data_IF_642187945341
#
_entry.id   IF_642187945341
#
_cell.length_a   1.000
_cell.length_b   1.000
_cell.length_c   1.000
_cell.angle_alpha   90.00
_cell.angle_beta   90.00
_cell.angle_gamma   90.00
#
_symmetry.space_group_name_H-M   'P 1'
#
loop_
_entity.id
_entity.type
_entity.pdbx_description
1 polymer ?
#
# COMPACT_ATOMS: atom_id res chain seq x y z
N UNK A 1 -9.55 -10.72 -8.93
CA UNK A 1 -8.83 -11.98 -9.79
C UNK A 1 -7.30 -11.74 -9.17
N UNK A 2 -6.28 -12.51 -9.50
CA UNK A 2 -5.00 -12.31 -9.51
C UNK A 2 -4.26 -12.82 -11.08
N UNK A 3 -3.62 -12.21 -11.58
CA UNK A 3 -3.05 -12.42 -13.53
C UNK A 3 -1.21 -12.31 -12.54
N UNK A 4 -0.78 -13.16 -13.62
CA UNK A 4 1.00 -12.95 -13.44
C UNK A 4 1.60 -12.95 -14.72
N UNK A 5 1.87 -11.91 -14.62
CA UNK A 5 3.01 -11.87 -16.26
C UNK A 5 3.89 -11.51 -16.20
N UNK A 6 4.68 -12.59 -16.71
CA UNK A 6 6.22 -12.87 -17.07
C UNK A 6 6.79 -12.70 -18.32
N UNK A 7 8.12 -11.91 -18.28
CA UNK A 7 9.27 -12.05 -19.67
C UNK A 7 9.69 -13.40 -19.51
N UNK A 8 9.62 -14.15 -18.66
CA UNK A 8 10.52 -15.63 -19.04
C UNK A 8 9.97 -16.31 -19.27
N UNK A 9 10.55 -17.44 -19.71
CA UNK A 9 9.63 -18.71 -20.35
C UNK A 9 8.42 -19.54 -19.94
N UNK A 10 7.32 -19.83 -20.64
CA UNK A 10 6.50 -20.85 -19.95
C UNK A 10 6.55 -21.35 -19.07
N UNK A 11 8.00 -22.51 -19.32
CA UNK A 11 8.02 -23.35 -18.11
C UNK A 11 8.22 -22.51 -17.22
N UNK A 12 9.17 -21.82 -16.75
CA UNK A 12 9.47 -21.28 -16.04
C UNK A 12 8.45 -20.30 -14.35
N UNK A 13 7.62 -19.39 -15.93
CA UNK A 13 6.08 -18.79 -15.31
C UNK A 13 5.30 -19.65 -14.63
N UNK A 14 5.47 -21.15 -15.48
CA UNK A 14 4.17 -21.79 -15.12
C UNK A 14 4.52 -22.69 -13.47
N UNK A 15 5.80 -22.63 -13.32
CA UNK A 15 6.13 -23.28 -12.34
C UNK A 15 5.56 -22.03 -10.93
N UNK A 16 6.35 -21.14 -11.35
CA UNK A 16 6.42 -19.65 -9.95
C UNK A 16 4.52 -19.93 -9.73
N UNK A 17 3.83 -20.26 -10.88
CA UNK A 17 2.36 -20.03 -10.38
C UNK A 17 1.79 -20.99 -9.99
N UNK A 18 2.27 -22.43 -9.78
CA UNK A 18 1.57 -23.42 -9.21
C UNK A 18 1.77 -23.32 -7.96
N UNK A 19 3.23 -22.80 -7.37
CA UNK A 19 4.15 -22.69 -5.96
C UNK A 19 2.57 -21.41 -5.25
N UNK A 20 2.40 -20.83 -6.16
CA UNK A 20 1.80 -19.19 -5.26
C UNK A 20 0.12 -19.95 -5.72
N UNK A 21 -0.40 -20.85 -6.41
CA UNK A 21 -1.82 -21.16 -6.56
C UNK A 21 -2.26 -19.95 -7.38
N UNK A 22 -1.41 -19.41 -8.71
CA UNK A 22 -2.17 -19.07 -9.41
C UNK A 22 -2.57 -19.87 -10.88
N UNK A 23 -3.80 -19.56 -11.00
CA UNK A 23 -4.42 -20.44 -12.30
C UNK A 23 -3.64 -20.32 -13.57
N UNK A 24 -3.63 -21.89 -14.27
CA UNK A 24 -2.92 -22.11 -15.70
C UNK A 24 -3.24 -20.97 -16.71
N UNK A 25 -4.50 -20.57 -16.54
CA UNK A 25 -5.31 -19.63 -17.43
C UNK A 25 -5.39 -18.11 -17.26
N UNK A 26 -4.69 -17.94 -15.96
CA UNK A 26 -4.28 -16.33 -15.46
C UNK A 26 -2.51 -16.23 -15.79
N UNK A 27 -1.98 -17.10 -16.52
CA UNK A 27 -0.19 -16.64 -16.55
C UNK A 27 -0.34 -16.47 -17.91
N UNK A 28 0.59 -15.22 -18.07
CA UNK A 28 0.74 -14.98 -18.95
C UNK A 28 2.42 -14.72 -19.24
N UNK A 29 2.98 -15.72 -20.43
CA UNK A 29 4.73 -16.01 -20.16
C UNK A 29 5.58 -15.22 -21.13
N UNK A 30 6.32 -14.83 -21.55
CA UNK A 30 7.13 -14.74 -22.77
C UNK A 30 6.57 -13.23 -23.02
N UNK A 31 6.07 -12.46 -22.13
CA UNK A 31 5.11 -10.82 -22.57
C UNK A 31 6.75 -9.65 -22.24
N UNK A 32 6.01 -8.82 -23.53
CA UNK A 32 7.10 -8.12 -23.72
C UNK A 32 6.32 -6.91 -22.72
N UNK A 33 7.27 -5.64 -22.69
CA UNK A 33 7.35 -4.40 -21.55
C UNK A 33 5.82 -4.04 -22.27
N UNK A 34 5.26 -3.51 -23.75
CA UNK A 34 4.39 -2.58 -24.28
C UNK A 34 3.19 -3.97 -23.48
N UNK A 35 3.32 -5.44 -24.11
CA UNK A 35 2.04 -6.24 -23.71
C UNK A 35 1.90 -6.04 -22.14
N UNK A 36 3.09 -6.32 -21.46
CA UNK A 36 2.33 -5.40 -19.71
C UNK A 36 1.13 -5.12 -19.88
N UNK A 37 1.95 -3.25 -20.46
CA UNK A 37 0.45 -2.18 -20.76
C UNK A 37 -0.87 -2.48 -21.25
N UNK A 38 -0.72 -3.26 -22.72
CA UNK A 38 -1.95 -3.28 -23.41
C UNK A 38 -2.85 -4.27 -22.35
N UNK A 39 -1.75 -5.04 -21.95
CA UNK A 39 -3.29 -6.33 -21.32
C UNK A 39 -3.39 -5.37 -19.85
N UNK A 40 -3.32 -4.75 -19.26
CA UNK A 40 -3.62 -3.78 -18.27
C UNK A 40 -4.77 -3.07 -18.68
N UNK A 41 -4.28 -2.51 -19.73
CA UNK A 41 -5.47 -1.50 -20.75
C UNK A 41 -6.64 -2.28 -20.89
N UNK A 42 -6.51 -3.77 -21.56
CA UNK A 42 -7.76 -4.48 -21.55
C UNK A 42 -8.89 -4.67 -20.25
N UNK A 43 -7.98 -4.99 -19.51
CA UNK A 43 -8.88 -5.30 -18.45
C UNK A 43 -9.52 -3.89 -17.83
N UNK A 44 -8.90 -2.34 -17.98
CA UNK A 44 -9.29 -1.34 -17.69
C UNK A 44 -11.11 -0.99 -18.84
N UNK A 45 -11.07 -1.48 -20.06
CA UNK A 45 -11.47 -1.58 -21.15
C UNK A 45 -12.58 -2.53 -20.59
N UNK A 46 -12.39 -3.33 -19.67
CA UNK A 46 -13.51 -4.36 -19.06
C UNK A 46 -14.43 -3.81 -17.88
N UNK A 47 -13.88 -2.55 -17.38
CA UNK A 47 -14.46 -1.52 -16.63
C UNK A 47 -13.83 -2.48 -14.87
N UNK A 48 -12.61 -3.28 -14.86
CA UNK A 48 -12.12 -3.21 -13.83
C UNK A 48 -10.90 -2.31 -13.48
N UNK A 49 -10.99 -2.60 -11.83
CA UNK A 49 -9.93 -1.41 -11.76
C UNK A 49 -8.38 -2.37 -11.69
N UNK A 50 -7.42 -1.84 -11.97
CA UNK A 50 -5.96 -2.80 -12.24
C UNK A 50 -5.16 -2.48 -11.12
N UNK A 51 -4.24 -3.00 -9.87
CA UNK A 51 -3.70 -2.97 -9.61
C UNK A 51 -2.24 -3.67 -10.22
N UNK A 52 -0.86 -3.19 -10.40
CA UNK A 52 0.34 -4.03 -11.02
C UNK A 52 0.95 -3.70 -9.89
N UNK A 53 2.06 -5.18 -9.71
CA UNK A 53 2.87 -4.77 -8.80
C UNK A 53 4.39 -5.46 -9.65
N UNK A 54 5.57 -4.38 -9.68
CA UNK A 54 6.45 -4.85 -10.52
C UNK A 54 7.66 -4.63 -9.73
N UNK A 55 8.98 -4.63 -10.23
CA UNK A 55 10.31 -4.56 -9.99
C UNK A 55 10.70 -3.70 -10.80
N UNK A 56 10.93 -3.90 -11.91
CA UNK A 56 11.89 -3.64 -13.31
C UNK A 56 11.63 -2.20 -13.64
N UNK A 57 12.87 -2.01 -14.11
CA UNK A 57 12.53 -1.07 -15.26
C UNK A 57 11.90 -1.72 -16.74
N UNK A 58 11.56 -2.75 -16.66
CA UNK A 58 10.41 -3.20 -18.04
C UNK A 58 9.14 -2.97 -17.39
N UNK A 59 8.65 -2.67 -16.19
CA UNK A 59 7.33 -2.92 -15.50
C UNK A 59 6.92 -1.37 -15.55
N UNK A 60 7.98 -0.22 -15.28
CA UNK A 60 7.28 1.16 -15.62
C UNK A 60 6.59 1.79 -16.31
N UNK A 61 6.38 0.93 -17.61
CA UNK A 61 5.06 1.72 -18.48
C UNK A 61 4.03 1.42 -17.78
N UNK A 62 4.14 0.04 -17.17
CA UNK A 62 2.86 -1.21 -16.93
C UNK A 62 2.59 -0.83 -16.03
N UNK A 63 3.05 0.00 -14.50
CA UNK A 63 3.25 0.22 -13.51
C UNK A 63 2.32 1.86 -13.82
N UNK A 64 2.55 2.67 -14.48
CA UNK A 64 1.83 3.81 -14.73
C UNK A 64 1.17 3.80 -15.51
N UNK A 65 0.40 3.00 -16.04
CA UNK A 65 -0.79 2.56 -16.56
C UNK A 65 -1.94 2.16 -15.92
N UNK A 66 -1.49 1.31 -14.94
CA UNK A 66 -2.35 0.74 -13.69
C UNK A 66 -3.14 2.13 -12.94
N UNK A 67 -4.25 1.48 -12.60
CA UNK A 67 -5.23 2.27 -11.54
C UNK A 67 -4.46 2.48 -10.04
N UNK A 68 -3.56 1.63 -9.92
CA UNK A 68 -2.63 1.35 -8.81
C UNK A 68 -1.40 0.61 -9.18
N UNK A 69 -0.42 1.27 -9.21
CA UNK A 69 1.23 1.03 -9.70
C UNK A 69 1.80 1.38 -8.30
N UNK A 70 2.36 -0.31 -8.02
CA UNK A 70 2.80 -1.03 -7.17
C UNK A 70 4.56 -1.43 -7.05
N UNK A 71 5.61 -0.54 -6.87
CA UNK A 71 6.78 -0.66 -6.84
C UNK A 71 7.47 -1.67 -5.85
N UNK A 72 7.78 -2.43 -6.39
CA UNK A 72 8.82 -3.34 -4.50
C UNK A 72 10.46 -2.46 -4.53
N UNK A 73 10.38 -2.60 -3.19
CA UNK A 73 11.40 -1.84 -2.74
C UNK A 73 12.99 -1.67 -3.39
N UNK A 74 12.93 -3.30 -3.86
CA UNK A 74 14.57 -3.07 -4.25
C UNK A 74 15.16 -2.55 -5.95
N UNK A 75 13.46 -2.28 -6.27
CA UNK A 75 14.17 -1.87 -7.83
C UNK A 75 13.89 -0.13 -7.65
N UNK A 76 15.08 0.87 -6.55
CA UNK A 76 15.27 1.99 -6.88
C UNK A 76 15.30 2.41 -8.11
N UNK A 77 14.54 3.24 -8.98
CA UNK A 77 14.48 3.62 -10.35
C UNK A 77 13.14 4.09 -10.76
N UNK A 78 13.14 4.08 -12.28
CA UNK A 78 11.89 4.55 -13.11
C UNK A 78 10.95 3.22 -12.61
N UNK A 79 10.65 2.44 -12.30
CA UNK A 79 9.60 1.52 -11.40
C UNK A 79 8.79 2.53 -10.36
N UNK A 80 9.91 2.66 -9.40
CA UNK A 80 9.19 3.35 -8.15
C UNK A 80 8.93 4.98 -8.54
N UNK A 81 10.06 5.55 -9.75
CA UNK A 81 9.01 7.18 -9.68
C UNK A 81 7.46 6.83 -10.23
N UNK A 82 7.20 6.54 -10.71
CA UNK A 82 5.87 6.37 -11.57
C UNK A 82 4.65 5.27 -10.93
N UNK A 83 5.26 4.90 -9.77
CA UNK A 83 4.52 3.88 -8.80
C UNK A 83 3.34 4.55 -7.70
N UNK A 84 2.71 4.76 -7.40
CA UNK A 84 1.54 5.07 -6.54
C UNK A 84 2.22 4.95 -4.72
N UNK A 85 2.75 3.54 -4.89
CA UNK A 85 2.89 2.91 -3.64
C UNK A 85 4.24 2.14 -3.99
N UNK A 86 5.59 2.21 -2.94
CA UNK A 86 6.53 1.34 -3.08
C UNK A 86 6.71 0.74 -1.54
N UNK A 87 7.24 -0.40 -2.18
CA UNK A 87 7.21 -1.66 -1.09
C UNK A 87 8.49 -1.36 -0.36
N UNK A 88 8.84 -0.93 0.41
CA UNK A 88 10.38 -0.44 1.21
C UNK A 88 11.28 -1.70 1.20
N UNK A 89 10.54 -2.63 2.57
CA UNK A 89 10.79 -4.26 2.71
C UNK A 89 10.99 -5.53 1.46
N UNK A 90 10.56 -5.08 0.65
CA UNK A 90 11.05 -6.31 -0.58
C UNK A 90 10.27 -6.58 -0.17
N UNK A 91 9.12 -7.22 0.45
CA UNK A 91 8.51 -8.35 0.75
C UNK A 91 7.13 -8.14 -0.18
N UNK A 92 6.16 -9.12 -0.83
CA UNK A 92 5.10 -9.13 -0.84
C UNK A 92 4.07 -8.85 0.09
N UNK A 93 4.58 -9.70 1.34
CA UNK A 93 3.43 -9.32 2.36
C UNK A 93 3.22 -8.19 2.93
N UNK A 94 3.91 -6.72 2.57
CA UNK A 94 3.67 -5.60 2.67
C UNK A 94 2.69 -5.39 1.62
N UNK A 95 2.05 -5.42 0.77
CA UNK A 95 1.61 -5.32 -0.28
C UNK A 95 -0.03 -5.78 0.78
N UNK A 96 -0.20 -7.33 1.07
CA UNK A 96 -1.51 -7.84 1.71
C UNK A 96 -1.49 -6.16 2.70
N UNK A 97 -0.63 -6.12 3.85
CA UNK A 97 -0.48 -4.82 4.76
C UNK A 97 -0.79 -3.33 3.91
N UNK A 98 -0.44 -2.72 3.33
CA UNK A 98 -1.23 -1.84 2.26
C UNK A 98 -2.20 -1.59 1.98
N UNK A 99 -2.77 -3.28 1.43
CA UNK A 99 -4.34 -3.34 1.21
C UNK A 99 -5.07 -2.88 2.69
N UNK A 100 -4.96 -4.32 3.42
CA UNK A 100 -5.84 -3.61 5.03
C UNK A 100 -5.70 -2.52 5.21
N UNK A 101 -4.37 -1.89 5.56
CA UNK A 101 -4.50 0.08 5.71
C UNK A 101 -5.27 0.60 4.94
N UNK A 102 -5.23 0.29 3.40
CA UNK A 102 -6.28 1.24 2.91
C UNK A 102 -7.85 1.07 3.02
N UNK A 103 -8.17 -0.08 3.10
CA UNK A 103 -9.19 -0.34 3.73
C UNK A 103 -9.72 0.50 4.58
N UNK A 104 -8.55 0.02 5.61
CA UNK A 104 -9.15 1.02 7.13
C UNK A 104 -9.57 2.37 7.00
N UNK A 105 -8.47 2.77 6.20
CA UNK A 105 -8.42 4.05 5.85
C UNK A 105 -9.77 4.70 5.60
N UNK A 106 -10.09 4.02 4.15
CA UNK A 106 -11.64 3.99 3.41
C UNK A 106 -12.88 3.81 4.29
N UNK A 107 -12.93 3.29 5.42
CA UNK A 107 -13.67 3.48 6.53
C UNK A 107 -13.73 4.27 7.23
N UNK A 108 -12.64 5.10 7.51
CA UNK A 108 -12.59 5.96 8.41
C UNK A 108 -13.04 7.46 7.53
N UNK A 109 -12.44 7.67 6.56
CA UNK A 109 -12.82 8.72 5.34
C UNK A 109 -14.59 8.17 5.01
N UNK A 110 -14.78 7.44 4.71
CA UNK A 110 -16.49 7.03 4.35
C UNK A 110 -17.42 7.52 6.13
N UNK A 111 -16.97 7.09 7.15
CA UNK A 111 -17.27 7.73 8.54
C UNK A 111 -17.31 9.17 9.17
N UNK A 112 -16.29 9.70 8.21
CA UNK A 112 -16.16 11.23 8.41
C UNK A 112 -17.05 12.08 7.27
N UNK A 113 -17.20 11.40 6.30
CA UNK A 113 -18.14 12.22 5.11
C UNK A 113 -19.69 11.94 5.51
N UNK A 114 -20.12 10.42 6.14
CA UNK A 114 -20.97 10.25 6.17
C UNK A 114 -21.86 11.72 7.88
N UNK A 115 -20.89 11.85 8.37
CA UNK A 115 -21.07 13.12 9.53
C UNK A 115 -21.08 14.36 9.07
N UNK A 116 -20.20 14.59 7.60
CA UNK A 116 -20.34 15.94 7.31
C UNK A 116 -21.44 15.77 6.10
N UNK A 117 -22.01 15.14 5.79
CA UNK A 117 -23.31 14.98 5.36
C UNK A 117 -24.87 14.93 6.13
N UNK A 118 -24.77 14.40 7.22
CA UNK A 118 -25.48 14.21 8.54
C UNK A 118 -25.54 15.75 8.82
N UNK A 119 -24.57 16.80 9.11
CA UNK A 119 -24.50 17.90 9.57
C UNK A 119 -25.39 18.96 8.41
N UNK A 120 -24.59 18.53 7.10
CA UNK A 120 -25.18 19.66 6.10
C UNK A 120 -26.93 19.37 6.07
N UNK A 121 -27.46 18.19 6.45
CA UNK A 121 -29.06 17.72 5.32
C UNK A 121 -29.72 18.08 6.79
N UNK A 122 -29.03 18.19 7.90
CA UNK A 122 -29.53 18.65 9.60
C UNK A 122 -29.79 20.21 9.13
N UNK A 123 -28.54 20.82 9.40
CA UNK A 123 -28.16 22.25 9.09
C UNK A 123 -28.63 23.16 7.75
N UNK A 124 -28.82 22.61 7.11
CA UNK A 124 -29.89 23.44 5.83
C UNK A 124 -31.26 23.31 6.24
N UNK A 125 -32.13 22.80 6.73
CA UNK A 125 -33.50 22.97 7.08
C UNK A 125 -33.81 23.91 7.93
N UNK A 126 -33.04 23.44 9.06
CA UNK A 126 -32.38 24.72 10.16
C UNK A 126 -32.69 25.82 9.92
N UNK A 127 -31.17 26.26 8.87
CA UNK A 127 -31.04 27.49 9.01
C UNK A 127 -32.11 27.90 7.58
N UNK A 128 -32.87 27.04 6.50
CA UNK A 128 -33.92 27.64 5.88
C UNK A 128 -35.50 27.89 6.98
N UNK A 129 -35.38 27.95 8.24
CA UNK A 129 -36.41 28.01 9.03
C UNK A 129 -37.23 26.73 9.56
N UNK A 130 -36.50 25.80 9.23
CA UNK A 130 -37.52 24.75 9.72
C UNK A 130 -37.68 24.62 11.65
N UNK A 131 -37.05 25.17 12.13
CA UNK A 131 -37.06 25.70 13.65
C UNK A 131 -37.60 27.09 13.91
N UNK A 132 -37.73 27.76 13.17
CA UNK A 132 -38.75 28.60 13.28
C UNK A 132 -40.10 28.76 14.37
N UNK A 133 -40.79 28.26 13.52
CA UNK A 133 -42.34 27.53 14.31
C UNK A 133 -42.65 27.07 15.36
N UNK A 134 -41.29 25.96 16.04
CA UNK A 134 -40.93 25.66 17.60
C UNK A 134 -40.20 26.41 18.52
N UNK A 135 -39.13 26.80 18.21
CA UNK A 135 -38.02 27.86 19.32
C UNK A 135 -37.90 28.69 18.82
N UNK A 136 -38.80 29.62 17.43
CA UNK A 136 -38.44 30.62 17.59
C UNK A 136 -37.20 31.43 17.16
N UNK A 137 -35.82 30.56 17.33
CA UNK A 137 -34.51 30.53 16.99
C UNK A 137 -34.37 30.04 15.11
N UNK A 138 -33.35 31.03 15.08
CA UNK A 138 -32.44 30.63 13.91
C UNK A 138 -31.18 30.32 14.27
N UNK A 139 -30.50 29.46 13.46
CA UNK A 139 -29.06 28.53 14.04
C UNK A 139 -28.15 30.00 13.38
N UNK A 140 -27.55 30.82 14.37
CA UNK A 140 -26.45 31.45 14.17
C UNK A 140 -25.20 31.23 13.74
N UNK A 141 -24.65 31.74 12.96
CA UNK A 141 -23.41 31.23 12.17
C UNK A 141 -22.44 30.96 13.31
N UNK A 142 -22.57 31.50 14.65
CA UNK A 142 -21.57 31.13 15.37
C UNK A 142 -22.09 30.23 16.03
N UNK A 143 -22.95 29.43 16.01
CA UNK A 143 -23.58 27.64 17.12
C UNK A 143 -22.83 27.08 15.37
N UNK A 144 -23.26 27.44 14.58
CA UNK A 144 -22.92 26.27 13.18
C UNK A 144 -21.69 26.34 13.18
N UNK A 145 -20.56 27.40 13.55
CA UNK A 145 -19.34 27.32 13.45
C UNK A 145 -18.94 26.62 14.84
N UNK A 146 -19.56 26.39 16.02
CA UNK A 146 -19.46 25.81 16.97
C UNK A 146 -19.51 24.03 16.88
N UNK A 147 -20.44 23.96 16.69
CA UNK A 147 -20.99 22.51 15.51
C UNK A 147 -19.78 22.19 14.68
N UNK A 148 -19.60 22.84 13.97
CA UNK A 148 -18.58 22.36 12.41
C UNK A 148 -16.93 21.93 13.38
N UNK A 149 -17.21 22.65 14.72
CA UNK A 149 -15.84 22.31 15.42
C UNK A 149 -15.25 21.39 16.29
N UNK A 150 -16.67 20.91 16.53
CA UNK A 150 -16.86 19.82 17.35
C UNK A 150 -16.97 18.52 16.59
N UNK A 151 -17.46 18.72 15.04
CA UNK A 151 -16.97 17.52 14.22
C UNK A 151 -16.18 17.35 13.76
N UNK A 152 -15.15 18.27 13.66
CA UNK A 152 -13.24 18.11 13.46
C UNK A 152 -13.08 17.28 14.89
N UNK A 153 -12.95 17.71 15.73
CA UNK A 153 -12.31 16.84 17.04
C UNK A 153 -12.99 15.51 16.77
N UNK A 154 -14.49 15.02 16.22
CA UNK A 154 -14.85 13.55 16.40
C UNK A 154 -14.06 12.85 15.19
N UNK A 155 -14.05 13.68 13.76
CA UNK A 155 -13.23 13.23 12.83
C UNK A 155 -11.69 12.84 13.65
N UNK A 156 -11.23 13.64 13.90
CA UNK A 156 -9.67 13.33 14.68
C UNK A 156 -9.80 12.21 15.01
N UNK A 157 -10.55 12.21 16.52
CA UNK A 157 -10.52 11.50 17.32
C UNK A 157 -10.56 9.85 16.19
N UNK A 158 -11.56 9.88 15.54
CA UNK A 158 -11.77 8.63 14.93
C UNK A 158 -10.63 7.96 14.15
N UNK A 159 -10.39 9.30 12.97
CA UNK A 159 -8.85 9.02 12.97
C UNK A 159 -7.55 8.81 13.64
N UNK A 160 -7.82 9.04 15.02
CA UNK A 160 -6.87 8.80 15.94
C UNK A 160 -6.95 7.19 16.43
N UNK A 161 -7.92 7.24 16.75
CA UNK A 161 -8.38 5.56 16.87
C UNK A 161 -8.61 4.37 15.76
N UNK A 162 -8.26 4.99 14.42
CA UNK A 162 -7.65 3.87 13.64
C UNK A 162 -5.95 4.06 13.10
N UNK A 163 -5.02 5.07 13.90
CA UNK A 163 -3.61 4.88 13.97
C UNK A 163 -3.81 4.18 15.19
N UNK A 164 -4.08 4.22 16.16
CA UNK A 164 -4.11 3.40 17.73
C UNK A 164 -4.07 1.83 16.82
N UNK A 165 -5.10 1.23 16.45
CA UNK A 165 -5.76 -0.17 16.00
C UNK A 165 -4.90 -0.12 15.01
N UNK A 166 -4.10 0.30 14.33
CA UNK A 166 -2.55 0.21 13.43
C UNK A 166 -1.58 -0.06 13.73
N UNK A 167 -1.30 1.03 15.01
CA UNK A 167 0.51 0.98 15.39
C UNK A 167 0.24 -0.29 16.00
N UNK A 168 -0.39 -0.93 16.68
CA UNK A 168 -0.90 -2.29 17.45
C UNK A 168 -0.55 -3.17 16.98
N UNK A 169 -0.37 -3.51 15.32
CA UNK A 169 0.08 -4.21 14.23
C UNK A 169 1.50 -4.32 13.66
N UNK A 170 2.51 -2.95 13.73
CA UNK A 170 3.67 -2.76 13.21
C UNK A 170 4.55 -3.32 14.75
N UNK A 171 4.78 -4.59 14.55
CA UNK A 171 5.95 -4.90 15.18
C UNK A 171 7.41 -4.20 15.09
N UNK A 172 8.17 -3.72 15.11
CA UNK A 172 9.32 -2.78 14.75
C UNK A 172 10.10 -4.17 14.10
N UNK A 173 10.12 -3.81 12.65
CA UNK A 173 11.06 -4.47 11.82
C UNK A 173 12.91 -3.33 12.10
N UNK A 174 12.96 -3.59 13.06
CA UNK A 174 14.79 -3.36 13.21
C UNK A 174 15.59 -4.17 14.40
N UNK A 175 16.43 -4.81 13.56
CA UNK A 175 17.12 -5.37 14.73
C UNK A 175 18.49 -5.16 13.71
N UNK A 176 19.69 -4.15 14.40
CA UNK A 176 20.94 -3.84 13.54
C UNK A 176 21.42 -5.69 13.52
N UNK A 177 21.60 -5.93 11.88
CA UNK A 177 22.15 -7.14 11.26
C UNK A 177 23.76 -6.37 12.28
N UNK A 178 24.08 -8.08 12.96
CA UNK A 178 25.53 -8.39 13.60
C UNK A 178 26.46 -7.68 12.77
N UNK A 179 27.47 -6.93 13.74
CA UNK A 179 28.32 -6.24 12.91
C UNK A 179 29.25 -7.68 12.67
N UNK A 180 30.49 -7.77 11.85
CA UNK A 180 31.23 -8.86 11.57
C UNK A 180 31.82 -9.46 12.75
N UNK A 181 32.22 -8.74 13.73
CA UNK A 181 32.63 -8.75 15.34
C UNK A 181 31.53 -9.68 16.08
N UNK A 182 30.49 -10.01 15.56
CA UNK A 182 29.50 -11.04 16.42
C UNK A 182 29.28 -12.09 15.81
N UNK A 183 29.69 -12.63 14.67
CA UNK A 183 29.58 -13.92 13.79
C UNK A 183 30.99 -14.53 13.82
N UNK A 184 32.04 -13.83 14.32
CA UNK A 184 33.31 -14.46 14.29
C UNK A 184 34.08 -14.23 16.22
N UNK A 185 33.36 -14.86 17.05
CA UNK A 185 33.96 -14.79 18.56
C UNK A 185 35.91 -15.31 18.27
N UNK A 186 36.27 -16.19 17.29
CA UNK A 186 37.29 -16.65 17.30
C UNK A 186 38.55 -16.25 15.83
N UNK A 187 38.28 -15.25 15.31
CA UNK A 187 39.03 -15.17 13.84
C UNK A 187 40.42 -14.52 14.47
N UNK A 188 40.31 -13.71 16.01
CA UNK A 188 41.74 -13.19 16.53
C UNK A 188 42.32 -14.74 16.69
N UNK A 189 41.89 -15.51 16.89
CA UNK A 189 42.55 -16.79 17.50
C UNK A 189 42.93 -17.77 16.46
N UNK A 190 42.83 -17.82 14.89
CA UNK A 190 43.24 -18.94 13.95
C UNK A 190 44.36 -18.36 13.46
N UNK A 191 44.52 -17.27 13.42
CA UNK A 191 46.18 -16.84 12.75
C UNK A 191 47.25 -17.50 13.22
N UNK A 192 47.17 -17.93 14.13
CA UNK A 192 48.47 -18.10 15.42
C UNK A 192 49.08 -19.82 15.02
N UNK A 193 48.30 -20.81 14.12
CA UNK A 193 48.57 -21.98 13.97
C UNK A 193 48.90 -22.57 11.99
N UNK A 194 49.60 -21.85 11.44
CA UNK A 194 49.82 -22.31 10.14
C UNK A 194 51.36 -22.00 10.29
N UNK A 195 51.76 -23.87 10.22
CA UNK A 195 53.39 -23.68 9.94
C UNK A 195 54.17 -23.66 8.57
N UNK A 196 54.81 -22.62 8.30
CA UNK A 196 55.20 -22.14 7.03
C UNK A 196 55.91 -23.63 6.42
N UNK A 197 55.41 -24.50 5.11
CA UNK A 197 55.84 -25.40 4.66
C UNK A 197 55.75 -25.67 3.03
N UNK A 198 56.14 -24.20 2.71
CA UNK A 198 56.71 -23.84 1.57
C UNK A 198 57.78 -23.20 0.88
N UNK A 199 58.82 -23.45 0.97
CA UNK A 199 60.21 -23.04 0.42
C UNK A 199 60.97 -24.08 -0.06
N UNK A 200 60.73 -24.29 -1.22
CA UNK A 200 61.68 -24.85 -1.95
C UNK A 200 62.68 -23.95 -3.42
#
# INVERSE_FOLDING_TARGET
>A
SVYMLSGDKKSAAMNVASLVGIQADKVIAEVKPHEKKSFISELQKEHKLVAMVGDGINDAAALASADVGIAMGGGVGAASDVSSVVLMGNRLSQLVDALELSKETMRTVKQNLWWAFLYNIVGLPIAAGALLPVTGTVLTPSIAGALMGFSSVGVMANSLFLRMRLSSRQQPIHKPQATISDVLPNAAESEKSYPSKWSA
#
